data_IF_306442298182
#
_entry.id   IF_306442298182
#
_cell.length_a   1.000
_cell.length_b   1.000
_cell.length_c   1.000
_cell.angle_alpha   90.00
_cell.angle_beta   90.00
_cell.angle_gamma   90.00
#
_symmetry.space_group_name_H-M   'P 1'
#
loop_
_entity.id
_entity.type
_entity.pdbx_description
1 polymer ?
#
# COMPACT_ATOMS: atom_id res chain seq x y z
N UNK A 1 16.49 13.73 30.00
CA UNK A 1 15.54 14.75 30.59
C UNK A 1 15.44 15.72 29.25
N UNK A 2 15.20 15.94 28.29
CA UNK A 2 15.56 17.13 27.65
C UNK A 2 14.16 17.67 26.96
N UNK A 3 13.99 19.23 27.51
CA UNK A 3 12.68 19.71 27.39
C UNK A 3 12.68 20.54 26.25
N UNK A 4 12.20 20.80 24.84
CA UNK A 4 12.13 21.84 24.18
C UNK A 4 11.14 22.31 24.09
N UNK A 5 10.55 23.54 24.12
CA UNK A 5 9.57 24.11 24.06
C UNK A 5 9.74 24.73 22.40
N UNK A 6 8.74 24.35 21.93
CA UNK A 6 8.28 25.40 20.24
C UNK A 6 6.99 25.28 19.64
N UNK A 7 5.90 25.53 20.26
CA UNK A 7 4.74 25.96 19.82
C UNK A 7 4.85 27.01 18.75
N UNK A 8 4.87 26.92 17.29
CA UNK A 8 4.68 27.58 17.08
C UNK A 8 3.15 27.87 16.37
N UNK A 9 2.36 28.73 17.14
CA UNK A 9 0.60 29.08 16.58
C UNK A 9 0.90 29.71 14.73
N UNK A 10 0.23 29.28 14.46
CA UNK A 10 0.22 29.34 13.11
C UNK A 10 -0.77 31.02 13.45
N UNK A 11 -0.99 32.02 13.31
CA UNK A 11 -1.76 33.25 13.12
C UNK A 11 -2.87 32.98 12.76
N UNK A 12 -4.02 33.00 13.39
CA UNK A 12 -5.62 32.90 13.01
C UNK A 12 -5.74 34.59 12.73
N UNK A 13 -6.65 34.02 10.96
CA UNK A 13 -7.16 35.26 10.40
C UNK A 13 -8.43 34.78 10.04
N UNK A 14 -8.92 34.04 11.38
CA UNK A 14 -10.42 34.05 11.75
C UNK A 14 -10.64 33.74 12.81
N UNK A 15 -11.96 34.53 14.07
CA UNK A 15 -12.20 34.02 15.17
C UNK A 15 -12.60 32.52 15.10
N UNK A 16 -13.05 31.70 14.47
CA UNK A 16 -13.44 30.37 14.73
C UNK A 16 -12.32 29.15 15.29
N UNK A 17 -12.48 28.75 16.28
CA UNK A 17 -11.94 27.49 16.66
C UNK A 17 -12.03 26.32 15.83
N UNK A 18 -11.10 25.77 14.82
CA UNK A 18 -11.10 24.56 14.04
C UNK A 18 -11.53 23.40 14.82
N UNK A 19 -12.71 23.02 14.09
CA UNK A 19 -13.38 21.60 14.77
C UNK A 19 -12.95 20.94 13.79
N UNK A 20 -11.93 19.68 13.92
CA UNK A 20 -11.58 19.00 13.02
C UNK A 20 -12.30 18.02 13.11
N UNK A 21 -13.50 17.43 13.78
CA UNK A 21 -14.65 16.21 13.73
C UNK A 21 -14.86 16.44 12.92
N UNK A 22 -15.86 17.83 13.36
CA UNK A 22 -16.50 18.08 12.03
C UNK A 22 -16.32 18.55 10.63
N UNK A 23 -15.21 18.95 10.22
CA UNK A 23 -14.71 18.51 9.29
C UNK A 23 -15.10 17.40 8.93
N UNK A 24 -13.97 16.48 9.44
CA UNK A 24 -14.03 14.88 9.66
C UNK A 24 -15.81 14.31 8.63
N UNK A 25 -16.22 14.75 9.60
CA UNK A 25 -17.65 13.93 9.67
C UNK A 25 -18.65 14.50 7.81
N UNK A 26 -18.64 15.57 8.10
CA UNK A 26 -18.60 16.93 6.33
C UNK A 26 -17.82 16.13 5.59
N UNK A 27 -16.66 15.66 5.16
CA UNK A 27 -16.12 14.71 4.32
C UNK A 27 -16.58 13.69 4.00
N UNK A 28 -16.74 12.94 5.18
CA UNK A 28 -16.96 11.76 5.09
C UNK A 28 -18.64 11.26 4.78
N UNK A 29 -19.45 12.01 4.75
CA UNK A 29 -21.17 12.32 4.70
C UNK A 29 -21.23 13.06 2.85
N UNK A 30 -20.21 13.44 2.48
CA UNK A 30 -20.22 13.70 1.35
C UNK A 30 -20.18 12.44 0.30
N UNK A 31 -19.62 11.33 0.53
CA UNK A 31 -19.48 10.13 0.45
C UNK A 31 -18.32 10.03 -0.53
N UNK A 32 -17.57 11.19 -1.44
CA UNK A 32 -16.84 11.27 -2.75
C UNK A 32 -15.66 11.34 -2.86
N UNK A 33 -14.95 11.20 -1.35
CA UNK A 33 -13.86 11.02 -1.15
C UNK A 33 -12.72 12.15 -1.74
N UNK A 34 -11.50 11.42 -1.56
CA UNK A 34 -10.51 12.98 -1.70
C UNK A 34 -10.67 13.17 -3.47
N UNK A 35 -10.97 12.48 -4.44
CA UNK A 35 -11.47 12.59 -5.71
C UNK A 35 -12.69 13.72 -5.62
N UNK A 36 -13.68 13.76 -4.83
CA UNK A 36 -14.73 14.68 -4.73
C UNK A 36 -13.95 15.61 -4.48
N UNK A 37 -13.52 16.16 -3.97
CA UNK A 37 -11.93 17.50 -3.14
C UNK A 37 -11.86 17.85 -4.57
N UNK A 38 -11.12 17.33 -5.41
CA UNK A 38 -9.86 17.56 -6.52
C UNK A 38 -10.93 17.90 -7.94
N UNK A 39 -12.49 17.13 -7.61
CA UNK A 39 -13.51 17.57 -8.59
C UNK A 39 -14.03 19.15 -8.55
N UNK A 40 -14.06 19.02 -7.25
CA UNK A 40 -14.93 20.62 -6.90
C UNK A 40 -14.08 21.89 -7.24
N UNK A 41 -12.55 21.45 -7.54
CA UNK A 41 -11.70 22.92 -8.17
C UNK A 41 -10.81 23.29 -7.02
N UNK A 42 -10.68 22.65 -5.46
CA UNK A 42 -10.13 22.94 -4.12
C UNK A 42 -8.94 23.48 -4.77
N UNK A 43 -8.33 24.50 -4.25
CA UNK A 43 -6.59 25.25 -4.62
C UNK A 43 -6.18 25.04 -3.06
N UNK A 44 -6.86 24.68 -2.04
CA UNK A 44 -6.08 24.27 -0.77
C UNK A 44 -7.09 22.81 0.31
N UNK A 45 -6.26 22.31 0.25
CA UNK A 45 -6.50 20.98 1.39
C UNK A 45 -6.90 21.19 2.39
N UNK A 46 -8.43 20.70 2.90
CA UNK A 46 -8.73 20.62 4.07
C UNK A 46 -7.43 20.04 5.46
N UNK A 47 -7.88 21.03 6.47
CA UNK A 47 -6.75 20.42 8.01
C UNK A 47 -6.74 19.33 8.38
N UNK A 48 -7.32 18.74 8.19
CA UNK A 48 -7.72 17.02 8.05
C UNK A 48 -6.25 16.27 7.73
N UNK A 49 -6.60 17.07 6.55
CA UNK A 49 -5.16 16.09 5.91
C UNK A 49 -3.21 16.66 6.19
N UNK A 50 -3.62 17.71 6.83
CA UNK A 50 -1.97 18.81 7.23
C UNK A 50 -0.98 17.50 7.53
N UNK A 51 0.12 16.84 7.04
CA UNK A 51 0.68 16.17 7.71
C UNK A 51 1.73 17.40 8.54
N UNK A 52 2.64 17.07 9.59
CA UNK A 52 3.31 18.04 10.02
C UNK A 52 4.58 18.26 9.28
N UNK A 53 5.49 19.71 8.77
CA UNK A 53 6.42 20.01 8.08
C UNK A 53 6.98 18.98 7.81
N UNK A 54 6.77 18.14 6.34
CA UNK A 54 7.47 16.91 6.21
C UNK A 54 8.64 17.50 5.70
N UNK A 55 10.03 16.92 6.69
CA UNK A 55 11.44 17.58 6.38
C UNK A 55 11.81 16.62 4.76
N UNK A 56 11.46 17.18 3.90
CA UNK A 56 11.73 16.43 2.27
C UNK A 56 12.86 16.98 2.31
N UNK A 57 13.87 17.90 3.14
CA UNK A 57 14.84 18.19 2.60
C UNK A 57 15.93 16.73 2.71
N UNK A 58 15.81 16.04 3.95
CA UNK A 58 16.34 14.89 4.24
C UNK A 58 16.67 13.23 3.00
N UNK A 59 15.58 13.44 1.89
CA UNK A 59 15.52 13.07 0.45
C UNK A 59 16.43 13.73 -0.51
N UNK A 60 17.31 14.15 0.07
CA UNK A 60 18.35 14.35 -0.84
C UNK A 60 19.94 14.30 -0.30
N UNK A 61 20.08 13.13 -0.28
CA UNK A 61 21.42 12.89 0.01
C UNK A 61 22.10 12.33 -1.28
N UNK A 62 23.10 13.24 -1.99
CA UNK A 62 24.32 12.78 -3.16
C UNK A 62 24.13 11.98 -3.43
N UNK A 63 24.35 11.67 -5.73
CA UNK A 63 24.31 10.51 -5.91
C UNK A 63 25.99 9.86 -6.06
N UNK A 64 26.63 8.78 -5.16
CA UNK A 64 27.42 8.41 -4.44
C UNK A 64 26.68 6.52 -4.17
N UNK A 65 25.43 6.36 -3.92
CA UNK A 65 25.09 4.74 -3.98
C UNK A 65 23.68 5.02 -4.26
N UNK A 66 23.17 4.69 -5.49
CA UNK A 66 21.63 4.56 -5.65
C UNK A 66 21.42 3.29 -4.79
N UNK A 67 21.09 3.27 -3.62
CA UNK A 67 20.46 2.52 -2.77
C UNK A 67 19.12 1.95 -3.54
N UNK A 68 18.51 0.76 -3.61
CA UNK A 68 17.19 0.62 -4.21
C UNK A 68 17.05 -0.97 -3.52
N UNK A 69 15.93 -1.15 -3.28
CA UNK A 69 15.61 -2.77 -2.59
C UNK A 69 15.88 -3.53 -3.97
N UNK A 70 16.16 -4.59 -3.60
CA UNK A 70 16.55 -5.37 -4.48
C UNK A 70 15.27 -6.34 -5.41
N UNK A 71 16.00 -6.87 -6.76
CA UNK A 71 15.28 -7.52 -7.69
C UNK A 71 15.58 -8.83 -8.27
N UNK A 72 14.52 -9.45 -7.76
CA UNK A 72 14.65 -10.81 -7.47
C UNK A 72 13.66 -11.57 -8.88
N UNK A 73 14.22 -12.50 -9.84
CA UNK A 73 14.11 -13.05 -11.02
C UNK A 73 13.41 -14.65 -10.53
N UNK A 74 12.17 -14.49 -10.91
CA UNK A 74 11.48 -15.93 -10.53
C UNK A 74 11.45 -16.87 -12.19
N UNK A 75 12.12 -16.42 -13.19
CA UNK A 75 11.51 -16.72 -14.52
C UNK A 75 11.95 -18.56 -14.52
N UNK A 76 13.39 -18.39 -13.89
CA UNK A 76 14.12 -20.22 -13.32
C UNK A 76 13.45 -20.81 -12.45
N UNK A 77 12.82 -20.56 -11.20
CA UNK A 77 12.81 -20.92 -10.16
C UNK A 77 12.80 -22.55 -10.24
N UNK A 78 12.15 -23.03 -11.17
CA UNK A 78 11.80 -24.37 -10.91
C UNK A 78 12.23 -25.07 -11.90
N UNK A 79 13.07 -24.69 -12.81
CA UNK A 79 14.15 -25.21 -13.63
C UNK A 79 15.80 -26.08 -13.37
N UNK A 80 16.01 -25.86 -12.12
CA UNK A 80 16.67 -26.67 -11.03
C UNK A 80 17.02 -26.49 -10.03
N UNK A 81 17.68 -27.33 -9.28
CA UNK A 81 17.74 -27.59 -7.78
C UNK A 81 18.60 -26.70 -7.23
N UNK A 82 19.83 -26.07 -7.85
CA UNK A 82 20.51 -24.91 -8.41
C UNK A 82 20.32 -23.54 -8.17
N UNK A 83 19.44 -23.36 -9.19
CA UNK A 83 18.36 -21.93 -9.53
C UNK A 83 17.41 -22.30 -8.31
N UNK A 84 16.96 -22.97 -7.83
CA UNK A 84 15.84 -22.49 -6.75
C UNK A 84 16.82 -21.68 -5.23
N UNK A 85 17.47 -22.72 -5.07
CA UNK A 85 18.49 -22.37 -3.97
C UNK A 85 19.04 -21.19 -4.04
N UNK A 86 19.43 -20.38 -5.35
CA UNK A 86 19.91 -19.39 -5.54
C UNK A 86 18.72 -17.92 -5.01
N UNK A 87 17.59 -18.38 -5.67
CA UNK A 87 16.32 -17.32 -5.62
C UNK A 87 15.78 -17.56 -4.15
N UNK A 88 15.84 -18.44 -3.43
CA UNK A 88 15.68 -18.59 -2.02
C UNK A 88 16.51 -17.95 -1.24
N UNK A 89 17.45 -17.97 -1.54
CA UNK A 89 19.33 -17.35 -0.83
C UNK A 89 18.77 -15.51 -0.79
N UNK A 90 18.56 -15.15 -2.54
CA UNK A 90 18.08 -13.83 -2.81
C UNK A 90 16.76 -13.62 -1.46
N UNK A 91 16.03 -14.05 -1.65
CA UNK A 91 14.90 -14.25 -0.85
C UNK A 91 15.40 -14.00 0.57
N UNK A 92 15.78 -14.85 0.86
CA UNK A 92 16.24 -15.00 2.99
C UNK A 92 17.56 -14.01 2.78
N UNK A 93 17.87 -13.37 2.02
CA UNK A 93 19.08 -12.22 2.45
C UNK A 93 17.84 -10.59 2.00
N UNK A 94 16.93 -10.85 0.82
CA UNK A 94 15.71 -9.46 1.04
C UNK A 94 15.23 -9.10 2.49
N UNK A 95 14.48 -10.28 2.91
CA UNK A 95 13.58 -10.44 3.50
C UNK A 95 14.37 -9.90 4.99
N UNK A 96 15.55 -10.13 5.45
CA UNK A 96 16.14 -10.10 6.47
C UNK A 96 16.47 -8.56 6.54
N UNK A 97 17.79 -8.38 5.07
CA UNK A 97 18.48 -7.06 5.34
C UNK A 97 17.11 -5.64 4.89
N UNK A 98 16.26 -5.90 4.22
CA UNK A 98 15.17 -4.86 3.55
C UNK A 98 14.07 -4.99 3.92
N UNK A 99 13.31 -6.34 4.48
CA UNK A 99 12.16 -6.35 4.33
C UNK A 99 11.06 -6.04 3.14
N UNK A 100 11.51 -5.52 2.41
CA UNK A 100 11.30 -5.11 0.71
C UNK A 100 12.31 -6.03 0.10
N UNK A 101 11.08 -6.40 -1.42
CA UNK A 101 12.34 -6.59 -2.77
C UNK A 101 10.72 -6.20 -4.06
N UNK A 102 11.38 -6.25 -5.32
CA UNK A 102 10.76 -6.97 -6.36
C UNK A 102 11.06 -7.89 -6.65
N UNK A 103 10.02 -8.44 -7.43
CA UNK A 103 9.97 -9.87 -8.11
C UNK A 103 9.41 -9.60 -9.69
N UNK A 104 10.62 -10.14 -10.39
CA UNK A 104 10.21 -10.15 -12.24
C UNK A 104 9.52 -11.43 -12.06
N UNK A 105 9.20 -11.93 -13.59
CA UNK A 105 8.90 -13.07 -14.70
C UNK A 105 8.02 -13.75 -13.25
N UNK A 106 7.13 -13.37 -12.24
CA UNK A 106 6.51 -13.98 -11.52
C UNK A 106 5.66 -14.96 -11.95
N UNK A 107 5.35 -14.61 -13.35
CA UNK A 107 4.42 -15.91 -14.02
C UNK A 107 2.71 -14.76 -14.15
N UNK A 108 2.65 -13.92 -13.48
CA UNK A 108 1.45 -12.77 -14.21
C UNK A 108 2.02 -11.61 -14.81
N UNK A 109 0.95 -12.25 -16.41
CA UNK A 109 1.03 -11.45 -17.26
C UNK A 109 1.13 -9.64 -17.13
N UNK A 110 1.65 -9.22 -17.83
CA UNK A 110 1.96 -7.74 -17.47
C UNK A 110 0.66 -7.06 -18.28
N UNK A 111 -0.07 -7.55 -19.05
CA UNK A 111 -1.35 -7.28 -20.03
C UNK A 111 -2.30 -7.24 -18.63
N UNK A 112 -2.47 -8.35 -17.38
CA UNK A 112 -3.46 -8.26 -16.49
C UNK A 112 -3.13 -7.06 -15.60
N UNK A 113 -1.61 -6.76 -15.10
CA UNK A 113 -1.41 -5.85 -14.43
C UNK A 113 -1.36 -4.70 -14.82
N UNK A 114 -1.44 -4.15 -16.04
CA UNK A 114 -1.87 -3.14 -16.75
C UNK A 114 -3.53 -3.02 -16.49
N UNK A 115 -3.86 -4.11 -16.59
CA UNK A 115 -5.22 -3.65 -17.05
C UNK A 115 -6.14 -3.77 -15.60
N UNK A 116 -4.85 -4.00 -14.65
CA UNK A 116 -5.62 -3.97 -13.12
C UNK A 116 -5.74 -2.58 -12.71
N UNK A 117 -4.83 -2.15 -12.91
CA UNK A 117 -4.27 -0.71 -12.48
C UNK A 117 -5.32 0.34 -13.60
N UNK A 118 -5.48 -0.02 -14.92
CA UNK A 118 -6.51 1.12 -15.74
C UNK A 118 -7.73 0.75 -14.88
N UNK A 119 -8.41 -0.63 -14.36
CA UNK A 119 -9.70 -0.85 -13.83
C UNK A 119 -9.96 -0.12 -12.99
N UNK A 120 -9.21 0.15 -12.21
CA UNK A 120 -9.17 0.52 -10.82
C UNK A 120 -9.16 2.21 -11.15
N UNK A 121 -8.16 2.97 -12.24
CA UNK A 121 -8.89 3.98 -12.11
C UNK A 121 -9.55 4.52 -12.83
N UNK A 122 -10.48 3.61 -13.64
CA UNK A 122 -11.88 3.72 -14.28
C UNK A 122 -12.35 4.02 -14.00
N UNK A 123 -12.66 2.91 -12.34
CA UNK A 123 -13.61 2.92 -11.24
C UNK A 123 -13.75 4.37 -10.57
N UNK A 124 -12.34 4.83 -9.80
CA UNK A 124 -12.02 6.28 -9.32
C UNK A 124 -12.31 7.33 -10.12
N UNK A 125 -12.25 7.22 -11.33
CA UNK A 125 -12.65 8.51 -12.64
C UNK A 125 -14.07 8.65 -12.72
N UNK A 126 -15.04 7.68 -12.34
CA UNK A 126 -16.87 7.57 -12.48
C UNK A 126 -17.44 8.79 -11.81
N UNK A 127 -18.86 9.03 -12.57
CA UNK A 127 -19.02 10.15 -11.42
C UNK A 127 -19.42 9.60 -10.14
N UNK A 128 -18.96 10.50 -9.36
CA UNK A 128 -19.41 10.84 -7.97
C UNK A 128 -20.69 10.16 -7.50
N UNK A 129 -21.45 10.05 -8.25
CA UNK A 129 -22.56 9.38 -7.94
C UNK A 129 -22.83 7.90 -7.92
N UNK A 130 -22.31 7.37 -8.93
CA UNK A 130 -21.86 5.92 -9.38
C UNK A 130 -21.05 5.42 -7.94
N UNK A 131 -19.76 6.27 -7.89
CA UNK A 131 -18.73 5.69 -6.58
C UNK A 131 -19.54 5.67 -5.38
N UNK A 132 -20.30 6.97 -4.73
CA UNK A 132 -20.76 6.82 -3.72
C UNK A 132 -22.24 5.67 -3.17
N UNK A 133 -22.47 4.75 -4.56
CA UNK A 133 -23.04 3.51 -4.33
C UNK A 133 -22.57 2.52 -3.33
N UNK A 134 -21.01 2.58 -4.12
CA UNK A 134 -19.69 1.34 -2.94
C UNK A 134 -19.60 2.14 -1.98
N UNK A 135 -19.67 3.24 -1.24
CA UNK A 135 -19.47 4.00 -0.17
C UNK A 135 -19.94 3.42 1.23
N UNK A 136 -18.67 3.03 1.99
CA UNK A 136 -19.20 2.50 3.32
C UNK A 136 -18.24 2.26 4.24
N UNK A 137 -18.29 2.48 5.31
CA UNK A 137 -17.56 2.25 6.50
C UNK A 137 -17.75 0.85 7.08
N UNK A 138 -18.25 0.85 6.68
CA UNK A 138 -18.98 -1.00 7.10
C UNK A 138 -17.90 -1.88 6.58
N UNK A 139 -16.82 -2.30 7.40
CA UNK A 139 -15.66 -3.98 7.18
C UNK A 139 -16.00 -4.85 6.94
N UNK A 140 -17.45 -5.20 6.94
CA UNK A 140 -17.97 -6.51 6.63
C UNK A 140 -18.19 -6.77 5.35
N UNK A 141 -18.60 -5.45 4.68
CA UNK A 141 -18.61 -5.43 3.29
C UNK A 141 -17.80 -6.24 2.28
N UNK A 142 -17.99 -6.83 1.66
CA UNK A 142 -17.11 -7.22 0.77
C UNK A 142 -16.41 -6.33 0.06
N UNK A 143 -17.19 -5.71 -0.52
CA UNK A 143 -16.92 -4.61 -1.89
C UNK A 143 -17.02 -3.60 -1.02
N UNK A 144 -16.23 -2.18 -0.79
CA UNK A 144 -16.65 -1.10 -0.57
C UNK A 144 -15.42 0.02 -1.19
N UNK A 145 -16.10 1.24 -1.10
CA UNK A 145 -14.97 2.32 -1.89
C UNK A 145 -14.98 3.23 -0.42
N UNK A 146 -14.22 3.57 -0.19
CA UNK A 146 -14.12 5.01 1.65
C UNK A 146 -12.39 5.88 1.11
N UNK A 147 -12.73 6.35 2.06
CA UNK A 147 -11.43 7.29 2.26
C UNK A 147 -10.82 7.37 3.63
N UNK A 148 -9.38 6.68 3.74
CA UNK A 148 -9.45 7.23 5.18
C UNK A 148 -9.87 5.41 6.15
N UNK A 149 -9.59 4.44 6.35
CA UNK A 149 -10.36 3.94 7.08
C UNK A 149 -10.42 4.40 8.63
N UNK A 150 -9.50 5.00 9.17
CA UNK A 150 -9.33 5.49 10.37
C UNK A 150 -10.23 6.49 10.56
N UNK A 151 -10.72 7.14 9.48
CA UNK A 151 -10.91 8.78 9.40
C UNK A 151 -12.13 9.26 10.64
N UNK A 152 -12.74 8.62 11.15
CA UNK A 152 -13.48 9.12 12.69
C UNK A 152 -12.96 8.66 13.39
N UNK A 153 -12.13 7.62 13.61
CA UNK A 153 -11.37 7.06 14.81
C UNK A 153 -10.38 7.77 15.45
N UNK A 154 -9.17 7.75 14.37
CA UNK A 154 -8.06 8.06 14.49
C UNK A 154 -7.86 10.11 14.25
N UNK A 155 -8.25 10.66 15.24
CA UNK A 155 -8.52 12.08 15.39
C UNK A 155 -7.19 12.66 15.20
N UNK A 156 -6.62 12.57 16.24
CA UNK A 156 -5.29 12.96 16.29
C UNK A 156 -4.31 12.68 15.17
N UNK A 157 -4.53 12.12 13.80
CA UNK A 157 -3.67 11.93 12.89
C UNK A 157 -4.41 12.30 11.81
N UNK A 158 -3.37 12.66 11.01
CA UNK A 158 -3.81 13.22 9.48
C UNK A 158 -4.24 12.21 9.15
N UNK A 159 -4.99 12.63 8.38
CA UNK A 159 -6.05 11.65 7.10
C UNK A 159 -4.76 11.98 5.82
N UNK A 160 -5.19 10.33 5.07
CA UNK A 160 -4.22 10.55 3.95
C UNK A 160 -4.78 11.58 2.64
N UNK A 161 -4.21 11.42 1.50
CA UNK A 161 -4.33 11.84 0.53
C UNK A 161 -4.78 11.13 -0.56
N UNK A 162 -5.82 10.14 0.08
CA UNK A 162 -5.86 9.32 -1.27
C UNK A 162 -7.38 8.40 -0.77
N UNK A 163 -8.01 8.09 -1.50
CA UNK A 163 -9.09 7.15 -1.91
C UNK A 163 -8.87 5.84 -2.05
N UNK A 164 -9.45 4.39 -1.40
CA UNK A 164 -9.78 3.26 -1.68
C UNK A 164 -10.41 2.61 -2.07
N UNK A 165 -10.81 1.61 -3.23
CA UNK A 165 -11.91 0.90 -3.33
C UNK A 165 -11.34 -0.70 -2.77
N UNK A 166 -11.93 -1.67 -2.01
CA UNK A 166 -11.17 -2.73 -1.05
C UNK A 166 -11.99 -3.71 -1.69
N UNK A 167 -11.48 -5.39 -1.68
CA UNK A 167 -12.37 -6.22 -1.53
C UNK A 167 -11.63 -7.44 -1.28
N UNK A 168 -12.66 -8.22 -0.54
CA UNK A 168 -12.56 -9.44 0.09
C UNK A 168 -12.55 -10.51 -1.33
N UNK A 169 -11.50 -10.94 -1.14
CA UNK A 169 -10.99 -11.82 -2.45
C UNK A 169 -10.80 -13.38 -2.32
N UNK A 170 -10.75 -13.88 -0.93
CA UNK A 170 -10.85 -15.13 -0.30
C UNK A 170 -11.05 -14.94 1.50
N UNK A 171 -11.55 -15.71 2.34
CA UNK A 171 -11.98 -17.45 1.26
C UNK A 171 -13.17 -17.29 0.62
N UNK A 172 -13.93 -15.84 1.12
CA UNK A 172 -15.12 -15.35 0.47
C UNK A 172 -15.73 -14.88 -0.71
N UNK A 173 -15.33 -14.92 -1.79
CA UNK A 173 -14.94 -14.09 -2.88
C UNK A 173 -16.73 -13.25 -2.81
N UNK A 174 -16.40 -11.86 -3.39
CA UNK A 174 -17.60 -11.03 -3.51
C UNK A 174 -18.44 -11.93 -4.97
N UNK A 175 -20.01 -11.43 -4.96
CA UNK A 175 -21.04 -12.00 -6.12
C UNK A 175 -19.94 -11.01 -6.99
N UNK A 176 -19.94 -11.18 -8.94
CA UNK A 176 -19.56 -10.05 -9.37
C UNK A 176 -20.10 -9.35 -9.60
N UNK A 177 -21.75 -8.91 -9.54
CA UNK A 177 -22.58 -8.01 -8.95
C UNK A 177 -22.84 -7.23 -8.05
N UNK A 178 -21.51 -7.47 -7.53
CA UNK A 178 -21.23 -6.35 -6.45
C UNK A 178 -19.50 -5.98 -6.79
N UNK A 179 -19.23 -6.53 -7.58
CA UNK A 179 -18.06 -5.69 -7.81
C UNK A 179 -18.57 -4.75 -9.08
N UNK A 180 -18.22 -3.20 -8.94
CA UNK A 180 -18.07 -2.00 -10.31
C UNK A 180 -17.93 -2.61 -11.55
N UNK A 181 -18.93 -2.62 -12.44
CA UNK A 181 -18.29 -3.16 -13.52
C UNK A 181 -17.26 -2.87 -14.68
N UNK A 182 -16.65 -1.67 -14.14
CA UNK A 182 -15.74 -1.00 -14.61
C UNK A 182 -14.10 -1.56 -14.21
N UNK A 183 -14.08 -2.85 -13.22
CA UNK A 183 -13.04 -3.75 -13.22
C UNK A 183 -13.75 -5.13 -12.34
N UNK A 184 -14.59 -5.52 -12.75
CA UNK A 184 -15.07 -6.72 -12.35
C UNK A 184 -14.03 -8.02 -12.73
N UNK A 185 -14.03 -7.75 -14.35
CA UNK A 185 -13.29 -8.94 -14.47
C UNK A 185 -11.96 -9.00 -14.83
N UNK A 186 -11.18 -7.93 -14.34
CA UNK A 186 -10.04 -7.79 -14.35
C UNK A 186 -9.68 -8.02 -12.68
N UNK A 187 -10.64 -7.63 -12.03
CA UNK A 187 -10.54 -7.82 -10.60
C UNK A 187 -10.45 -9.70 -10.16
N UNK A 188 -11.26 -10.20 -10.89
CA UNK A 188 -11.18 -11.33 -10.89
C UNK A 188 -10.48 -12.06 -11.13
N UNK A 189 -9.82 -11.86 -12.55
CA UNK A 189 -8.41 -12.65 -12.76
C UNK A 189 -7.27 -12.04 -12.15
N UNK A 190 -7.07 -10.78 -11.65
CA UNK A 190 -5.79 -10.77 -11.11
C UNK A 190 -5.70 -11.24 -9.60
N UNK A 191 -6.90 -11.24 -9.03
CA UNK A 191 -7.06 -11.97 -7.61
C UNK A 191 -6.87 -13.49 -7.93
N UNK A 192 -7.50 -14.33 -8.65
CA UNK A 192 -6.78 -15.54 -9.20
C UNK A 192 -5.18 -15.46 -8.96
N UNK A 193 -4.92 -14.92 -10.06
CA UNK A 193 -3.18 -15.08 -10.45
C UNK A 193 -2.22 -14.85 -9.30
N UNK A 194 -2.63 -13.41 -8.48
CA UNK A 194 -1.80 -12.90 -7.47
C UNK A 194 -1.83 -13.75 -6.18
N UNK A 195 -3.19 -14.44 -5.89
CA UNK A 195 -3.13 -15.30 -5.05
C UNK A 195 -2.30 -16.95 -5.30
N UNK A 196 -2.61 -17.17 -6.46
CA UNK A 196 -1.27 -18.35 -6.71
C UNK A 196 0.03 -18.14 -6.64
N UNK A 197 0.58 -16.73 -7.11
CA UNK A 197 2.08 -16.11 -6.88
C UNK A 197 2.34 -15.79 -5.11
N UNK A 198 1.26 -15.44 -4.40
CA UNK A 198 1.12 -15.24 -3.18
C UNK A 198 1.81 -16.76 -2.40
N UNK A 199 1.14 -17.80 -2.88
CA UNK A 199 1.45 -19.07 -2.53
C UNK A 199 2.40 -19.23 -2.57
N UNK A 200 3.38 -19.42 -3.67
CA UNK A 200 4.64 -19.70 -4.35
C UNK A 200 5.31 -18.44 -3.50
N UNK A 201 5.26 -17.22 -3.24
CA UNK A 201 6.04 -16.75 -2.48
C UNK A 201 6.41 -16.79 -0.87
N UNK A 202 5.57 -17.29 -0.48
CA UNK A 202 5.21 -17.94 0.77
C UNK A 202 6.03 -19.31 1.37
N UNK A 203 5.96 -19.88 -0.09
CA UNK A 203 6.90 -21.43 -0.15
C UNK A 203 8.18 -20.95 -0.58
N UNK A 204 8.56 -19.77 -1.13
CA UNK A 204 9.98 -19.57 -1.15
C UNK A 204 10.74 -18.65 -0.11
N UNK A 205 9.71 -18.31 0.98
CA UNK A 205 9.88 -17.84 2.24
C UNK A 205 10.19 -18.67 3.16
N UNK A 206 9.29 -19.64 3.54
CA UNK A 206 9.35 -20.79 4.19
C UNK A 206 10.51 -21.71 3.88
N UNK A 207 11.31 -21.51 3.13
CA UNK A 207 12.46 -22.24 2.81
C UNK A 207 13.48 -21.43 3.45
N UNK A 208 13.46 -19.89 2.52
CA UNK A 208 14.60 -18.79 3.12
C UNK A 208 14.58 -19.10 4.82
N UNK A 209 13.56 -19.28 5.22
CA UNK A 209 13.68 -18.80 6.77
C UNK A 209 14.28 -20.46 7.68
N UNK A 210 14.62 -21.55 6.88
CA UNK A 210 14.54 -22.74 6.89
C UNK A 210 13.63 -23.60 7.98
N UNK A 211 12.55 -23.24 7.23
CA UNK A 211 11.07 -24.37 7.58
C UNK A 211 10.75 -25.09 6.08
N UNK A 212 10.21 -26.09 6.56
CA UNK A 212 9.28 -27.00 5.29
C UNK A 212 8.81 -26.19 4.80
N UNK A 213 8.96 -25.86 3.12
CA UNK A 213 8.07 -25.05 2.29
C UNK A 213 6.31 -24.79 2.30
N UNK A 214 6.20 -25.48 2.93
CA UNK A 214 4.44 -25.77 2.97
C UNK A 214 3.99 -24.87 4.60
N UNK A 215 4.88 -24.85 5.34
CA UNK A 215 4.58 -24.12 6.58
C UNK A 215 4.01 -23.00 6.73
N UNK A 216 4.16 -21.85 6.20
CA UNK A 216 3.50 -20.45 6.03
C UNK A 216 2.16 -20.82 5.08
N UNK A 217 2.17 -21.29 4.53
CA UNK A 217 0.88 -22.12 3.61
C UNK A 217 0.31 -22.35 4.39
N UNK A 218 0.49 -23.82 5.46
CA UNK A 218 -0.45 -24.29 5.89
C UNK A 218 -0.70 -23.21 7.64
N UNK A 219 -0.28 -22.06 8.13
CA UNK A 219 -0.32 -21.47 8.87
C UNK A 219 -1.64 -20.87 8.54
N UNK A 220 -2.39 -20.93 7.10
CA UNK A 220 -3.92 -20.09 6.73
C UNK A 220 -3.14 -18.49 6.31
N UNK A 221 -1.87 -18.34 6.21
CA UNK A 221 -0.96 -16.96 5.70
C UNK A 221 -1.52 -16.44 4.54
N UNK A 222 -2.18 -17.76 3.90
CA UNK A 222 -2.21 -17.38 2.32
C UNK A 222 -4.13 -17.60 2.30
N UNK A 223 -4.90 -17.65 3.48
CA UNK A 223 -5.97 -17.75 2.91
C UNK A 223 -6.98 -16.49 3.07
N UNK A 224 -6.48 -15.71 3.93
CA UNK A 224 -7.02 -14.34 3.78
C UNK A 224 -6.77 -13.47 2.60
N UNK A 225 -7.42 -13.38 1.54
CA UNK A 225 -6.65 -12.18 0.63
C UNK A 225 -7.57 -10.91 0.53
N UNK A 226 -7.13 -9.81 0.99
CA UNK A 226 -7.67 -8.74 0.77
C UNK A 226 -6.70 -7.68 -0.16
N UNK A 227 -7.97 -7.13 -1.65
CA UNK A 227 -7.03 -6.43 -2.04
C UNK A 227 -7.59 -4.84 -2.16
N UNK A 228 -6.60 -3.89 -2.12
CA UNK A 228 -6.95 -2.18 -2.25
C UNK A 228 -6.47 -1.66 -3.23
N UNK A 229 -7.54 -0.90 -3.86
CA UNK A 229 -7.47 -0.36 -5.05
C UNK A 229 -7.35 1.44 -4.23
N UNK A 230 -5.73 1.35 -4.35
CA UNK A 230 -5.32 2.88 -3.86
C UNK A 230 -5.90 3.80 -5.21
N UNK A 231 -6.07 5.13 -4.92
CA UNK A 231 -5.75 5.94 -6.00
C UNK A 231 -5.93 7.52 -5.30
N UNK A 232 -4.43 8.07 -5.84
CA UNK A 232 -3.84 9.32 -5.15
C UNK A 232 -3.90 10.28 -6.51
N UNK A 233 -5.49 11.37 -6.03
CA UNK A 233 -5.80 12.22 -7.03
C UNK A 233 -4.44 13.40 -6.93
N UNK A 234 -4.11 14.32 -7.77
CA UNK A 234 -3.15 15.33 -7.55
C UNK A 234 -3.50 16.08 -6.64
N UNK A 235 -2.56 16.46 -6.05
CA UNK A 235 -2.71 17.52 -4.53
C UNK A 235 -2.33 18.81 -4.75
N UNK A 236 -3.06 19.83 -4.33
CA UNK A 236 -2.43 21.11 -5.22
C UNK A 236 -1.96 21.82 -3.77
N UNK A 237 -1.39 21.23 -2.69
CA UNK A 237 -0.64 21.46 -1.37
C UNK A 237 0.13 20.59 -1.13
N UNK A 238 0.84 19.31 -1.92
CA UNK A 238 1.42 18.48 -1.73
C UNK A 238 2.54 18.38 -0.34
N UNK A 239 2.87 19.42 -0.47
CA UNK A 239 4.12 19.09 0.75
C UNK A 239 3.32 19.41 2.19
N UNK A 240 1.90 19.59 2.17
CA UNK A 240 1.46 19.67 3.50
C UNK A 240 0.42 18.22 3.76
N UNK A 241 0.71 17.30 2.86
CA UNK A 241 0.31 16.08 3.25
C UNK A 241 1.15 14.75 2.53
N UNK A 242 0.66 13.55 2.96
CA UNK A 242 1.00 12.22 2.07
C UNK A 242 -0.21 11.81 1.15
N UNK A 243 0.13 10.83 0.76
CA UNK A 243 -0.36 9.99 -0.11
C UNK A 243 -1.08 8.84 0.97
N UNK A 244 0.04 8.31 1.73
CA UNK A 244 -0.10 7.44 2.66
C UNK A 244 0.95 7.35 4.22
N UNK A 245 0.66 7.80 5.09
CA UNK A 245 1.24 8.38 6.00
C UNK A 245 2.50 7.00 6.37
N UNK A 246 3.61 7.40 7.60
CA UNK A 246 4.20 6.29 7.86
C UNK A 246 3.37 5.45 8.48
N UNK A 247 3.64 3.81 8.10
CA UNK A 247 3.04 2.83 8.88
C UNK A 247 4.15 1.62 8.48
N UNK A 248 4.17 0.46 8.92
CA UNK A 248 4.27 -1.03 9.02
C UNK A 248 3.06 -1.71 8.36
N UNK A 249 2.96 -3.17 7.64
CA UNK A 249 1.51 -3.32 7.63
C UNK A 249 1.31 -4.73 8.39
N UNK A 250 0.10 -4.51 8.52
CA UNK A 250 -0.16 -5.83 9.82
C UNK A 250 -0.89 -6.82 9.13
N UNK A 251 -0.17 -7.31 8.32
CA UNK A 251 -0.13 -8.88 7.66
C UNK A 251 0.50 -9.60 7.87
N UNK A 252 0.82 -10.56 6.97
CA UNK A 252 1.96 -11.86 6.93
C UNK A 252 2.96 -10.93 6.06
N UNK A 253 2.59 -10.51 4.45
CA UNK A 253 3.01 -10.38 3.23
C UNK A 253 2.19 -9.45 2.58
N UNK A 254 2.73 -8.37 2.23
CA UNK A 254 1.91 -7.50 0.98
C UNK A 254 2.54 -7.77 -0.53
N UNK A 255 1.67 -8.06 -1.38
CA UNK A 255 2.07 -7.65 -3.05
C UNK A 255 1.86 -6.65 -3.32
N UNK A 256 2.45 -6.04 -3.86
CA UNK A 256 2.22 -4.26 -4.24
C UNK A 256 2.69 -4.16 -5.75
N UNK A 257 1.03 -3.70 -6.67
CA UNK A 257 1.39 -3.02 -7.71
C UNK A 257 1.21 -1.76 -8.13
N UNK A 258 1.98 -1.50 -8.04
CA UNK A 258 2.46 0.19 -8.60
C UNK A 258 2.30 0.84 -10.26
N UNK A 259 1.70 1.54 -10.25
CA UNK A 259 2.02 2.32 -11.62
C UNK A 259 3.15 2.77 -12.25
N UNK A 260 3.36 3.58 -13.17
CA UNK A 260 4.54 4.22 -13.17
C UNK A 260 5.44 5.76 -12.92
N UNK A 261 4.41 6.20 -12.40
CA UNK A 261 4.57 7.54 -11.25
C UNK A 261 4.88 6.96 -9.72
N UNK A 262 5.54 6.02 -9.23
CA UNK A 262 5.35 5.90 -7.81
C UNK A 262 5.49 6.52 -6.81
N UNK A 263 6.17 6.63 -6.35
CA UNK A 263 5.96 7.95 -4.62
C UNK A 263 5.91 7.01 -3.53
N UNK A 264 6.40 5.53 -3.57
CA UNK A 264 6.50 4.38 -2.63
C UNK A 264 7.98 5.09 -1.93
N UNK A 265 7.86 5.39 -0.31
CA UNK A 265 9.52 5.29 0.25
C UNK A 265 9.30 4.52 1.14
N UNK A 266 10.27 3.84 1.50
CA UNK A 266 10.65 2.66 2.40
C UNK A 266 11.95 3.13 3.53
N UNK A 267 12.06 3.03 4.78
CA UNK A 267 12.90 3.51 5.27
C UNK A 267 13.61 2.28 5.86
N UNK A 268 15.05 2.35 5.24
CA UNK A 268 16.11 1.49 5.55
C UNK A 268 17.24 2.29 6.06
N UNK A 269 17.96 1.69 7.04
CA UNK A 269 19.15 2.32 8.18
C UNK A 269 18.87 3.37 7.98
N UNK A 270 17.86 4.19 9.01
CA UNK A 270 17.45 5.28 9.35
C UNK A 270 17.00 6.67 8.12
N UNK A 271 17.37 5.87 6.61
CA UNK A 271 17.27 6.75 5.26
C UNK A 271 16.23 6.36 4.30
N UNK A 272 15.05 8.04 4.35
CA UNK A 272 13.98 7.33 3.34
C UNK A 272 14.25 6.50 1.80
N UNK A 273 14.25 5.98 1.14
CA UNK A 273 15.10 5.29 0.03
C UNK A 273 13.50 5.32 -1.27
N UNK A 274 13.59 5.81 -2.51
CA UNK A 274 12.90 6.24 -2.89
C UNK A 274 12.22 4.43 -3.53
N UNK A 275 12.10 4.40 -3.89
CA UNK A 275 11.23 2.55 -4.41
C UNK A 275 10.60 2.93 -5.87
N UNK A 276 11.71 2.86 -6.94
CA UNK A 276 11.19 3.20 -8.36
C UNK A 276 10.89 2.36 -9.05
N UNK A 277 9.54 2.10 -9.61
CA UNK A 277 8.76 1.63 -10.33
C UNK A 277 9.46 0.55 -11.41
N UNK A 278 8.61 -0.72 -11.51
CA UNK A 278 9.74 -1.38 -12.61
C UNK A 278 8.51 -1.89 -13.43
N UNK A 279 8.16 -1.47 -14.62
CA UNK A 279 6.99 -1.97 -15.42
C UNK A 279 7.08 -3.76 -15.54
N UNK A 280 6.04 -4.00 -15.28
CA UNK A 280 6.42 -5.76 -14.70
C UNK A 280 6.65 -6.64 -13.42
N UNK A 281 6.89 -5.52 -12.84
CA UNK A 281 7.30 -5.65 -11.46
C UNK A 281 6.22 -5.50 -10.79
N UNK A 282 6.35 -6.21 -9.80
CA UNK A 282 5.46 -7.01 -7.82
C UNK A 282 6.43 -6.65 -7.03
N UNK A 283 5.87 -5.68 -5.94
CA UNK A 283 7.27 -5.16 -4.98
C UNK A 283 6.17 -6.31 -3.88
N UNK A 284 7.05 -6.98 -2.90
CA UNK A 284 6.73 -7.56 -1.98
C UNK A 284 7.58 -7.17 -0.65
N UNK A 285 6.88 -6.96 0.35
CA UNK A 285 6.71 -6.55 1.92
C UNK A 285 6.66 -7.26 2.84
N UNK A 286 7.38 -7.32 3.80
CA UNK A 286 6.82 -8.11 5.02
C UNK A 286 6.29 -7.35 5.98
N UNK A 287 4.90 -8.52 6.05
CA UNK A 287 3.90 -7.33 7.44
C UNK A 287 4.49 -8.45 8.80
N UNK A 288 4.17 -7.65 9.57
CA UNK A 288 4.37 -7.41 11.24
C UNK A 288 3.93 -8.81 11.84
N UNK A 289 3.02 -9.67 11.11
CA UNK A 289 2.36 -11.02 11.82
C UNK A 289 3.59 -12.01 11.46
N UNK A 290 3.75 -12.13 9.85
CA UNK A 290 5.50 -12.47 9.53
C UNK A 290 6.89 -12.34 10.39
N UNK A 291 7.02 -11.33 11.01
CA UNK A 291 8.38 -11.15 11.63
C UNK A 291 7.76 -11.55 13.48
N UNK A 292 6.57 -11.53 13.72
CA UNK A 292 6.43 -12.68 14.85
C UNK A 292 6.53 -13.96 15.17
N UNK A 293 6.78 -14.61 13.92
CA UNK A 293 7.43 -15.94 14.16
C UNK A 293 8.42 -16.60 14.45
N UNK A 294 8.45 -17.56 15.36
CA UNK A 294 9.69 -18.07 15.72
C UNK A 294 10.66 -18.78 14.46
N UNK A 295 11.49 -18.09 14.04
CA UNK A 295 12.18 -18.36 12.96
C UNK A 295 13.71 -19.24 13.00
N UNK A 296 14.18 -20.52 12.69
CA UNK A 296 15.42 -21.06 12.33
C UNK A 296 16.44 -20.04 12.08
N UNK A 297 16.33 -19.58 11.08
CA UNK A 297 17.36 -18.81 10.53
C UNK A 297 17.17 -17.35 10.81
N UNK A 298 17.08 -16.66 11.73
CA UNK A 298 16.10 -15.37 12.32
C UNK A 298 15.07 -15.02 11.43
N UNK A 299 14.92 -14.03 12.12
CA UNK A 299 13.97 -12.84 12.33
C UNK A 299 13.80 -12.18 10.36
N UNK A 300 12.87 -11.73 9.79
CA UNK A 300 12.72 -10.78 8.59
C UNK A 300 12.52 -9.50 9.57
N UNK A 301 12.81 -8.26 8.55
CA UNK A 301 13.07 -7.25 8.68
C UNK A 301 11.27 -6.77 8.46
N UNK A 302 10.90 -5.80 9.45
CA UNK A 302 10.11 -4.97 8.90
C UNK A 302 10.07 -3.73 8.77
N UNK A 303 9.56 -2.94 7.66
CA UNK A 303 10.37 -1.81 7.48
C UNK A 303 9.30 -0.77 7.26
N UNK A 304 9.70 0.30 7.57
CA UNK A 304 8.44 1.57 7.46
C UNK A 304 8.06 1.98 6.27
N UNK A 305 7.20 2.13 6.15
CA UNK A 305 7.11 3.03 4.30
C UNK A 305 6.07 3.99 4.31
N UNK A 306 5.85 5.08 3.65
CA UNK A 306 4.92 6.29 3.49
C UNK A 306 5.09 6.11 1.52
N UNK A 307 3.89 6.66 1.40
CA UNK A 307 3.82 7.32 -0.26
C UNK A 307 3.37 8.95 -0.26
N UNK A 308 4.11 9.17 -0.97
CA UNK A 308 3.95 10.94 -1.27
C UNK A 308 3.14 11.02 -1.73
N UNK A 309 2.21 12.46 -1.76
CA UNK A 309 1.22 13.17 -2.24
C UNK A 309 1.67 13.77 -3.48
N UNK A 310 1.55 13.27 -4.47
CA UNK A 310 1.52 13.78 -5.53
C UNK A 310 0.33 14.52 -6.35
#
# INVERSE_FOLDING_TARGET
MVVTTGTNELETSDGSTYDGRAERISFDDSKTGVKGLVDSGITKIPRMFHSGKLDLSETSLSASNIISIPIIDLQEVNKSSSLHAEVVDQIGSACRKWGFFQVMNHGVGVDVLDEMICGIRRFHEQDAEVRKTFYSRDSNKRVRYFSNGGLLRDLDQPANWRDTIAFVANPDPPNPEEIPATCRDIVAEYSKKVRALGVTILELLSEALGLDPSYLKKMDCSEALFIMGHYYPACPEPELTLGSTEHTDMDFMTILLQDQMGGLQVLHENQWINVSPVHGALIVNIGDLLQMQKLQNGPCTREKQFVKSG
#
